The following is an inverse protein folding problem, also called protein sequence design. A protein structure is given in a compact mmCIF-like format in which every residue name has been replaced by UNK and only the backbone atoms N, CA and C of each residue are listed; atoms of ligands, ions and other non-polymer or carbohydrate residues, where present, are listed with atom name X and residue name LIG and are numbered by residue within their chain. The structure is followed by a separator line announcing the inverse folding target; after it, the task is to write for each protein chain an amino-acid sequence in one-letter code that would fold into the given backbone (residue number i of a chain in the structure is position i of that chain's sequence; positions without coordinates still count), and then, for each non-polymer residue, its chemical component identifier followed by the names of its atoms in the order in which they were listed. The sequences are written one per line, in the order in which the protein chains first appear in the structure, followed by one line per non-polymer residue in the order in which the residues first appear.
data_IF_542591350262
#
_entry.id   IF_542591350262
#
_cell.length_a   1.000
_cell.length_b   1.000
_cell.length_c   1.000
_cell.angle_alpha   90.00
_cell.angle_beta   90.00
_cell.angle_gamma   90.00
#
_symmetry.space_group_name_H-M   'P 1'
#
loop_
_entity.id
_entity.type
_entity.pdbx_description
1 polymer ?
#
# COMPACT_ATOMS: atom_id res chain seq x y z
N UNK A 1 6.09 19.86 60.02
CA UNK A 1 5.55 19.69 59.43
C UNK A 1 6.06 19.46 58.15
N UNK A 2 5.49 18.33 57.70
CA UNK A 2 6.45 17.52 56.67
C UNK A 2 5.69 17.33 55.55
N UNK A 3 6.05 17.56 54.25
CA UNK A 3 5.74 17.74 52.81
C UNK A 3 5.69 16.38 52.62
N UNK A 4 4.95 15.36 51.64
CA UNK A 4 4.57 14.69 51.32
C UNK A 4 4.47 15.25 49.83
N UNK A 5 5.26 15.20 48.94
CA UNK A 5 5.10 14.92 47.49
C UNK A 5 5.03 13.51 46.98
N UNK A 6 3.44 13.03 46.98
CA UNK A 6 2.79 11.84 45.74
C UNK A 6 3.74 11.96 44.87
N UNK A 7 4.50 11.43 44.33
CA UNK A 7 4.89 10.99 43.00
C UNK A 7 3.81 9.73 42.18
N UNK A 8 3.28 10.48 41.63
CA UNK A 8 2.47 10.08 40.12
C UNK A 8 3.06 9.08 39.55
N UNK A 9 3.32 7.46 39.70
CA UNK A 9 4.06 6.50 38.80
C UNK A 9 2.95 6.40 37.75
N UNK A 10 2.88 6.99 36.23
CA UNK A 10 2.32 6.81 35.05
C UNK A 10 2.57 5.12 34.72
N UNK A 11 1.37 4.56 34.93
CA UNK A 11 1.44 3.32 33.86
C UNK A 11 0.95 3.70 32.56
N UNK A 12 1.72 3.60 32.13
CA UNK A 12 1.63 3.67 30.71
C UNK A 12 2.97 3.36 29.69
N UNK A 13 3.55 2.41 30.15
CA UNK A 13 4.59 1.52 29.70
C UNK A 13 3.80 0.49 28.56
N UNK A 14 2.70 -0.68 28.93
CA UNK A 14 2.61 -1.53 28.02
C UNK A 14 1.73 -1.12 26.56
N UNK A 15 1.12 -0.18 26.10
CA UNK A 15 1.00 0.44 25.02
C UNK A 15 1.63 1.12 24.08
N UNK A 16 3.30 1.82 24.97
CA UNK A 16 3.78 2.47 24.15
C UNK A 16 5.10 1.14 23.25
N UNK A 17 4.81 0.34 23.60
CA UNK A 17 5.94 -1.36 23.54
C UNK A 17 5.22 -1.29 22.31
N UNK A 18 4.22 -1.63 22.01
CA UNK A 18 3.32 -2.33 20.97
C UNK A 18 3.57 -1.32 20.07
N UNK A 19 2.85 -0.10 20.16
CA UNK A 19 3.01 0.50 19.28
C UNK A 19 4.54 0.56 18.15
N UNK A 20 5.47 1.13 19.33
CA UNK A 20 7.24 1.15 18.61
C UNK A 20 7.27 -0.34 17.83
N UNK A 21 7.21 -1.30 18.22
CA UNK A 21 6.87 -2.34 17.71
C UNK A 21 6.61 -2.51 16.19
N UNK A 22 4.92 -2.14 16.59
CA UNK A 22 4.38 -1.86 15.33
C UNK A 22 5.06 -1.07 13.62
N UNK A 23 5.81 -0.62 14.32
CA UNK A 23 6.37 1.00 13.53
C UNK A 23 7.95 0.28 12.77
N UNK A 24 8.41 -0.39 14.17
CA UNK A 24 9.84 -0.98 13.64
C UNK A 24 9.02 -2.05 12.31
N UNK A 25 8.29 -2.60 12.83
CA UNK A 25 8.14 -3.77 11.66
C UNK A 25 7.54 -3.47 10.43
N UNK A 26 6.93 -2.68 10.57
CA UNK A 26 6.07 -1.88 9.47
C UNK A 26 7.50 -1.20 8.66
N UNK A 27 8.38 -0.47 9.05
CA UNK A 27 9.61 -0.24 8.32
C UNK A 27 10.33 -0.92 8.30
N UNK A 28 10.57 -2.03 8.62
CA UNK A 28 11.62 -3.14 8.37
C UNK A 28 10.95 -3.78 7.38
N UNK A 29 9.87 -3.59 6.88
CA UNK A 29 9.10 -4.70 5.68
C UNK A 29 9.35 -3.80 4.41
N UNK A 30 8.97 -2.25 4.66
CA UNK A 30 8.75 -1.04 3.56
C UNK A 30 10.36 -0.49 3.24
N UNK A 31 11.86 -1.37 4.13
CA UNK A 31 12.92 -1.01 3.75
C UNK A 31 13.56 -1.95 2.87
N UNK A 32 13.04 -3.73 3.49
CA UNK A 32 13.06 -4.51 2.70
C UNK A 32 12.62 -4.77 1.68
N UNK A 33 11.52 -4.02 0.71
CA UNK A 33 10.80 -4.03 -0.13
C UNK A 33 11.73 -2.70 -1.08
N UNK A 34 12.03 -1.83 -0.49
CA UNK A 34 12.89 -0.91 -1.34
C UNK A 34 14.79 -1.45 -1.78
N UNK A 35 14.95 -2.97 -0.74
CA UNK A 35 16.41 -3.31 -1.33
C UNK A 35 15.90 -4.71 -1.96
N UNK A 36 14.33 -4.57 -2.93
CA UNK A 36 13.94 -5.49 -3.48
C UNK A 36 14.13 -6.97 -2.71
N UNK A 37 14.29 -7.30 -1.32
CA UNK A 37 14.19 -8.20 -0.54
C UNK A 37 12.58 -8.32 -0.37
N UNK A 38 11.66 -8.93 -1.16
CA UNK A 38 10.53 -9.11 -0.96
C UNK A 38 9.97 -10.46 -0.19
N UNK A 39 10.58 -11.11 -0.42
CA UNK A 39 10.77 -12.48 1.01
C UNK A 39 10.80 -12.29 2.46
N UNK A 40 11.86 -11.10 3.00
CA UNK A 40 11.93 -10.53 4.31
C UNK A 40 10.80 -9.87 4.45
N UNK A 41 10.31 -8.91 3.14
CA UNK A 41 8.82 -7.91 3.58
C UNK A 41 7.68 -8.76 3.68
N UNK A 42 7.61 -9.82 2.96
CA UNK A 42 6.45 -10.80 2.78
C UNK A 42 6.48 -11.55 4.52
N UNK A 43 7.29 -12.01 4.88
CA UNK A 43 7.50 -12.37 6.16
C UNK A 43 7.29 -11.36 7.64
N UNK A 44 7.24 -10.07 7.18
CA UNK A 44 7.69 -9.25 8.31
C UNK A 44 6.03 -9.07 8.32
N UNK A 45 5.34 -8.68 6.73
CA UNK A 45 3.61 -8.11 7.04
C UNK A 45 2.97 -9.15 7.48
N UNK A 46 3.65 -10.70 7.21
CA UNK A 46 3.07 -11.89 7.62
C UNK A 46 1.96 -11.90 9.07
N UNK A 47 2.07 -10.75 10.17
CA UNK A 47 1.44 -10.93 11.31
C UNK A 47 0.29 -9.86 10.50
N UNK A 48 0.14 -9.06 9.69
CA UNK A 48 -0.91 -8.29 9.47
C UNK A 48 -2.01 -8.48 8.48
N UNK A 49 -1.59 -9.36 7.34
CA UNK A 49 -2.35 -9.90 6.95
C UNK A 49 -2.66 -11.53 6.51
N UNK A 50 -3.67 -11.81 6.18
CA UNK A 50 -3.96 -13.01 6.22
C UNK A 50 -4.45 -13.63 4.55
N UNK A 51 -4.76 -14.75 3.87
CA UNK A 51 -5.85 -14.91 2.88
C UNK A 51 -6.71 -15.97 3.20
N UNK A 52 -8.09 -15.24 2.82
CA UNK A 52 -9.43 -16.13 2.59
C UNK A 52 -9.24 -16.85 2.19
N UNK A 53 -11.02 -17.70 2.26
CA UNK A 53 -10.78 -19.40 1.69
C UNK A 53 -11.22 -19.09 0.46
N UNK A 54 -11.49 -17.72 -0.55
CA UNK A 54 -11.14 -17.54 -1.91
C UNK A 54 -9.60 -17.25 -2.10
N UNK A 55 -8.95 -16.76 -1.86
CA UNK A 55 -7.51 -16.73 -1.68
C UNK A 55 -7.20 -15.35 -1.63
N UNK A 56 -8.24 -14.04 -1.77
CA UNK A 56 -7.79 -12.79 -1.65
C UNK A 56 -7.19 -12.43 -0.25
N UNK A 57 -6.46 -11.30 -0.41
CA UNK A 57 -5.26 -11.07 0.67
C UNK A 57 -6.24 -10.16 1.28
N UNK A 58 -6.16 -10.37 2.69
CA UNK A 58 -6.88 -9.41 3.15
C UNK A 58 -6.11 -9.10 4.88
N UNK A 59 -6.51 -7.75 5.40
CA UNK A 59 -5.88 -7.48 6.67
C UNK A 59 -6.79 -8.15 8.20
N UNK A 60 -5.74 -8.37 8.71
CA UNK A 60 -6.38 -9.05 9.56
C UNK A 60 -7.17 -8.08 10.71
N UNK A 61 -8.43 -9.24 11.48
CA UNK A 61 -9.50 -8.65 12.18
C UNK A 61 -9.13 -7.51 13.23
N UNK A 62 -9.53 -6.58 13.35
CA UNK A 62 -8.74 -5.84 14.81
C UNK A 62 -7.93 -5.08 14.74
N UNK A 63 -7.16 -5.00 13.54
CA UNK A 63 -5.89 -4.03 13.45
C UNK A 63 -7.08 -2.26 13.36
N UNK A 64 -6.14 -1.68 14.35
CA UNK A 64 -6.82 -0.20 14.35
C UNK A 64 -5.92 0.57 14.49
N UNK A 65 -5.68 2.34 13.98
CA UNK A 65 -4.83 3.43 13.60
C UNK A 65 -3.60 2.91 13.06
N UNK A 66 -2.38 3.60 13.37
CA UNK A 66 -0.98 3.01 12.88
C UNK A 66 -0.89 2.16 12.23
N UNK A 67 -1.49 0.88 12.77
CA UNK A 67 -1.15 -0.19 12.52
C UNK A 67 -1.54 -0.69 11.21
N UNK A 68 -3.02 -0.09 11.10
CA UNK A 68 -3.78 -0.32 10.19
C UNK A 68 -3.35 0.22 9.11
N UNK A 69 -3.10 1.52 9.24
CA UNK A 69 -2.65 3.02 7.79
C UNK A 69 -0.99 2.01 7.16
N UNK A 70 -0.57 1.49 8.23
CA UNK A 70 0.72 1.54 8.19
C UNK A 70 0.85 0.07 6.81
N UNK A 71 0.39 -0.98 7.88
CA UNK A 71 0.22 -2.27 6.46
C UNK A 71 -0.55 -2.21 5.39
N UNK A 72 -1.87 -1.23 5.73
CA UNK A 72 -2.26 -0.94 4.37
C UNK A 72 -1.10 -0.16 3.20
N UNK A 73 -0.72 0.87 3.85
CA UNK A 73 0.44 1.52 3.11
C UNK A 73 1.48 0.64 2.15
N UNK A 74 2.20 -0.29 3.21
CA UNK A 74 3.22 -1.31 2.68
C UNK A 74 2.69 -2.52 2.17
N UNK A 75 1.28 -3.20 1.80
CA UNK A 75 1.38 -3.69 1.04
C UNK A 75 1.17 -3.77 -0.08
N UNK A 76 0.15 -2.38 -0.68
CA UNK A 76 -0.23 -1.51 -1.42
C UNK A 76 1.01 -1.34 -2.15
N UNK A 77 2.25 -0.77 -1.90
CA UNK A 77 3.50 -0.73 -2.07
C UNK A 77 4.39 -2.13 -2.54
N UNK A 78 4.49 -3.43 -1.33
CA UNK A 78 4.61 -4.90 -1.58
C UNK A 78 3.93 -5.08 -2.77
N UNK A 79 3.11 -5.03 -3.10
CA UNK A 79 2.22 -6.01 -4.38
C UNK A 79 2.65 -4.78 -5.84
N UNK A 80 3.05 -3.12 -5.34
CA UNK A 80 3.08 -2.96 -6.76
C UNK A 80 4.56 -3.46 -7.21
N UNK A 81 5.27 -3.00 -6.30
CA UNK A 81 6.95 -3.47 -6.55
C UNK A 81 7.00 -4.81 -7.07
N UNK A 82 5.74 -5.90 -6.85
CA UNK A 82 6.15 -7.49 -7.53
C UNK A 82 5.24 -7.56 -8.54
N UNK A 83 4.45 -6.51 -9.29
CA UNK A 83 3.74 -6.49 -10.33
C UNK A 83 2.38 -7.49 -10.22
N UNK A 84 2.23 -7.48 -9.03
CA UNK A 84 0.94 -8.14 -8.15
C UNK A 84 -0.50 -7.93 -8.66
N UNK A 85 -0.17 -6.77 -9.91
CA UNK A 85 -1.84 -6.22 -10.47
C UNK A 85 -2.40 -6.41 -10.05
N UNK A 86 -3.14 -7.95 -10.60
CA UNK A 86 -4.66 -8.56 -9.84
C UNK A 86 -5.28 -7.96 -8.43
N UNK A 87 -4.21 -8.77 -7.30
CA UNK A 87 -3.91 -8.53 -5.88
C UNK A 87 -4.27 -7.44 -5.71
N UNK A 88 -3.21 -6.54 -6.30
CA UNK A 88 -2.83 -4.92 -5.76
C UNK A 88 -4.44 -4.36 -5.89
N UNK A 89 -5.11 -4.43 -7.26
CA UNK A 89 -6.47 -3.96 -7.72
C UNK A 89 -7.77 -4.66 -6.80
N UNK A 90 -7.60 -5.55 -6.22
CA UNK A 90 -8.81 -6.31 -4.94
C UNK A 90 -8.60 -5.73 -3.97
N UNK A 91 -7.13 -5.25 -3.33
CA UNK A 91 -6.93 -5.01 -2.14
C UNK A 91 -6.89 -3.69 -2.05
N UNK A 92 -6.93 -2.73 -3.41
CA UNK A 92 -7.11 -1.30 -3.28
C UNK A 92 -8.55 -0.61 -3.01
N UNK A 93 -9.36 -1.45 -3.40
CA UNK A 93 -10.46 -1.48 -3.63
C UNK A 93 -11.27 -1.85 -2.91
N UNK A 94 -11.05 -2.54 -1.55
CA UNK A 94 -11.46 -2.77 -0.25
C UNK A 94 -10.75 -1.96 0.73
N UNK A 95 -9.48 -1.44 0.81
CA UNK A 95 -8.47 -0.90 1.67
C UNK A 95 -8.29 0.85 1.59
N UNK A 96 -7.97 0.83 0.31
CA UNK A 96 -7.74 2.48 0.30
C UNK A 96 -8.94 3.02 -0.38
N UNK A 97 -9.14 4.26 -0.26
CA UNK A 97 -10.61 5.46 -0.54
C UNK A 97 -10.13 6.66 -1.12
N UNK A 98 -10.86 7.44 -2.01
CA UNK A 98 -11.05 8.68 -2.43
C UNK A 98 -10.40 8.54 -3.30
N UNK A 99 -8.83 9.32 -3.81
CA UNK A 99 -8.15 9.89 -4.91
C UNK A 99 -7.30 8.85 -4.95
N UNK A 100 -6.98 8.51 -3.68
CA UNK A 100 -5.33 6.84 -3.42
C UNK A 100 -5.98 5.98 -4.33
N UNK A 101 -7.41 5.09 -4.29
CA UNK A 101 -7.85 3.83 -5.14
C UNK A 101 -7.44 4.66 -6.18
N UNK A 102 -8.08 5.68 -6.67
CA UNK A 102 -8.34 6.30 -7.74
C UNK A 102 -7.26 6.09 -8.52
N UNK A 103 -6.17 6.67 -8.55
CA UNK A 103 -4.76 6.41 -9.17
C UNK A 103 -4.17 5.24 -8.61
N UNK A 104 -4.25 4.61 -7.86
CA UNK A 104 -3.49 3.18 -8.15
C UNK A 104 -4.15 2.28 -9.19
N UNK A 105 -5.38 2.51 -9.22
CA UNK A 105 -6.69 2.00 -9.89
C UNK A 105 -6.04 2.13 -11.76
N UNK A 106 -5.91 3.80 -12.01
CA UNK A 106 -4.71 4.32 -13.04
C UNK A 106 -3.71 3.66 -13.32
N UNK A 107 -3.33 3.72 -12.22
CA UNK A 107 -1.80 3.22 -12.20
C UNK A 107 -1.48 1.55 -12.91
N UNK A 108 -2.45 1.08 -12.47
CA UNK A 108 -2.73 -0.69 -12.53
C UNK A 108 -2.99 -0.75 -14.15
N UNK A 109 -3.87 -0.18 -14.99
CA UNK A 109 -4.33 -0.04 -16.23
C UNK A 109 -3.46 0.71 -17.01
N UNK A 110 -2.37 1.37 -16.52
CA UNK A 110 -1.55 1.97 -17.12
C UNK A 110 -0.06 1.14 -17.56
N UNK A 111 0.29 0.26 -16.28
CA UNK A 111 1.17 -0.84 -16.03
C UNK A 111 0.72 -2.19 -16.86
N UNK A 112 -0.52 -2.22 -17.28
CA UNK A 112 -0.79 -4.13 -18.13
C UNK A 112 -1.27 -3.31 -19.63
N UNK A 113 -0.64 -1.97 -20.06
CA UNK A 113 -0.63 -1.99 -21.15
C UNK A 113 -1.73 -1.49 -21.83
N UNK A 114 -3.34 -1.33 -21.03
CA UNK A 114 -4.50 -0.99 -21.15
C UNK A 114 -5.00 0.33 -21.63
N UNK A 115 -4.51 0.74 -22.47
CA UNK A 115 -3.82 2.45 -22.32
C UNK A 115 -5.41 3.25 -22.75
N UNK A 116 -6.50 2.83 -23.43
CA UNK A 116 -7.60 3.42 -23.76
C UNK A 116 -8.34 3.49 -22.03
N UNK A 117 -8.46 2.30 -21.37
CA UNK A 117 -8.75 2.67 -19.94
C UNK A 117 -8.33 3.14 -19.30
N UNK A 118 -6.33 3.67 -19.09
CA UNK A 118 -5.36 4.23 -18.56
C UNK A 118 -5.57 5.77 -18.74
N UNK A 119 -5.82 5.91 -19.86
CA UNK A 119 -6.29 7.43 -20.42
C UNK A 119 -7.55 7.75 -19.97
N UNK A 120 -8.88 7.18 -20.03
CA UNK A 120 -10.05 7.31 -19.33
C UNK A 120 -9.96 7.74 -17.69
N UNK A 121 -9.29 6.78 -17.29
CA UNK A 121 -9.24 6.85 -15.81
C UNK A 121 -8.44 8.22 -15.38
N UNK A 122 -7.40 8.53 -15.62
CA UNK A 122 -6.51 9.17 -15.53
C UNK A 122 -7.50 10.98 -16.12
N UNK A 123 -8.01 10.78 -17.52
CA UNK A 123 -8.90 12.01 -17.54
C UNK A 123 -10.00 12.17 -16.35
N UNK A 124 -10.68 11.06 -16.22
CA UNK A 124 -11.62 10.97 -15.07
C UNK A 124 -11.26 11.60 -13.82
N UNK A 125 -10.16 11.79 -13.23
CA UNK A 125 -9.56 12.23 -12.25
C UNK A 125 -8.57 13.71 -12.17
N UNK A 126 -9.29 13.90 -13.18
CA UNK A 126 -8.24 15.55 -13.64
C UNK A 126 -6.74 15.38 -13.90
N UNK A 127 -6.21 14.59 -13.96
CA UNK A 127 -4.83 14.40 -13.82
C UNK A 127 -5.04 14.32 -15.82
N UNK A 128 -4.79 15.69 -16.47
CA UNK A 128 -4.93 15.44 -18.14
C UNK A 128 -3.20 15.30 -18.50
N UNK A 129 -2.62 15.88 -17.98
CA UNK A 129 -1.17 15.76 -18.17
C UNK A 129 -1.05 14.33 -18.37
N UNK A 130 -1.27 13.46 -17.20
CA UNK A 130 -1.18 12.04 -17.20
C UNK A 130 -1.85 11.03 -17.90
N UNK A 131 -2.99 12.13 -18.52
CA UNK A 131 -4.15 11.02 -19.44
C UNK A 131 -3.15 11.33 -21.13
N UNK A 132 -2.29 12.28 -21.10
CA UNK A 132 -1.74 13.02 -22.79
C UNK A 132 -0.05 12.08 -22.75
N UNK A 133 0.07 11.61 -21.37
CA UNK A 133 1.30 10.73 -21.76
C UNK A 133 0.93 9.55 -21.83
N UNK A 134 0.28 8.81 -21.73
CA UNK A 134 -0.47 7.63 -21.77
C UNK A 134 -1.00 7.45 -23.20
N UNK A 135 -1.62 8.32 -23.95
CA UNK A 135 -1.77 7.99 -25.56
C UNK A 135 -0.09 8.06 -26.16
N UNK A 136 0.63 9.43 -25.54
CA UNK A 136 2.05 9.49 -26.20
C UNK A 136 2.72 7.99 -26.48
N UNK A 137 2.77 6.96 -24.64
CA UNK A 137 3.01 5.93 -25.00
C UNK A 137 2.20 4.43 -25.36
N UNK A 138 1.03 4.97 -25.77
CA UNK A 138 0.49 3.75 -26.47
C UNK A 138 1.01 4.05 -28.17
N UNK A 139 1.24 5.48 -28.60
CA UNK A 139 1.76 5.25 -30.14
C UNK A 139 2.51 4.93 -30.51
N UNK A 140 3.83 5.77 -29.32
CA UNK A 140 5.51 4.93 -29.45
C UNK A 140 5.05 3.69 -29.41
N UNK A 141 4.92 2.95 -28.84
CA UNK A 141 4.71 1.30 -28.60
C UNK A 141 3.87 0.77 -29.88
N UNK A 142 3.01 1.78 -30.38
CA UNK A 142 2.50 0.78 -32.00
C UNK A 142 3.60 1.54 -32.85
N UNK A 143 3.85 1.77 -32.84
CA UNK A 143 5.13 2.41 -33.44
C UNK A 143 6.48 1.73 -34.03
N UNK A 144 6.95 1.19 -32.50
CA UNK A 144 8.06 0.38 -32.57
C UNK A 144 7.64 -1.33 -32.50
N UNK A 145 6.38 -1.36 -32.35
CA UNK A 145 6.04 -2.98 -32.35
C UNK A 145 5.38 -3.19 -34.12
N UNK A 146 5.71 -1.78 -35.13
CA UNK A 146 5.75 -2.01 -36.59
C UNK A 146 7.20 -2.73 -36.81
N UNK A 147 7.07 -4.02 -37.28
CA UNK A 147 8.28 -4.73 -37.93
C UNK A 147 9.10 -4.08 -39.47
#
# INVERSE_FOLDING_TARGET
MATLFLSAMSVSGCAQLDREEVRARLSGADQSIGFGDYGSAESLLSEYVYRDEMGALKLHPGLRGEARSGAVDTVVRLLWETGRDETLGQFAKEYLSGREQRITMCRIAERQARFDEAYSCWNGIGEVDRAERVLRTDAAVRILAQP
#
